data_IF_470005674291
#
_entry.id   IF_470005674291
#
_cell.length_a   1.000
_cell.length_b   1.000
_cell.length_c   1.000
_cell.angle_alpha   90.00
_cell.angle_beta   90.00
_cell.angle_gamma   90.00
#
_symmetry.space_group_name_H-M   'P 1'
#
loop_
_entity.id
_entity.type
_entity.pdbx_description
1 polymer ?
#
# COMPACT_ATOMS: atom_id res chain seq x y z
N UNK A 1 -12.73 23.99 -1.21
CA UNK A 1 -13.33 23.62 -0.43
C UNK A 1 -12.64 24.02 1.25
N UNK A 2 -13.51 24.73 1.89
CA UNK A 2 -13.00 25.21 2.93
C UNK A 2 -12.13 24.13 3.34
N UNK A 3 -10.74 24.30 4.24
CA UNK A 3 -9.91 23.37 4.95
C UNK A 3 -11.07 22.55 6.44
N UNK A 4 -11.24 21.76 6.29
CA UNK A 4 -12.27 20.72 7.06
C UNK A 4 -11.72 20.23 8.27
N UNK A 5 -10.57 20.08 7.54
CA UNK A 5 -9.50 19.15 9.33
C UNK A 5 -8.61 20.54 9.71
N UNK A 6 -7.43 19.82 10.94
CA UNK A 6 -6.64 20.57 11.22
C UNK A 6 -5.80 21.54 10.75
N UNK A 7 -5.66 22.56 10.92
CA UNK A 7 -4.71 23.68 10.17
C UNK A 7 -2.88 22.83 9.96
N UNK A 8 -2.30 23.66 9.08
CA UNK A 8 -1.46 22.95 8.51
C UNK A 8 -0.12 22.49 9.89
N UNK A 9 0.12 23.95 10.68
CA UNK A 9 0.85 23.86 11.81
C UNK A 9 0.59 22.91 12.87
N UNK A 10 -1.05 23.25 13.23
CA UNK A 10 -1.71 21.92 13.73
C UNK A 10 -1.30 19.98 13.93
N UNK A 11 -1.31 19.74 12.37
CA UNK A 11 -1.04 18.59 11.88
C UNK A 11 0.38 18.47 11.89
N UNK A 12 1.79 19.06 11.44
CA UNK A 12 2.96 19.11 11.99
C UNK A 12 2.80 18.69 13.36
N UNK A 13 1.90 19.04 14.50
CA UNK A 13 2.17 18.21 15.70
C UNK A 13 1.78 17.02 16.12
N UNK A 14 -0.03 16.67 14.99
CA UNK A 14 -0.71 15.71 15.21
C UNK A 14 -0.08 14.45 15.64
N UNK A 15 -0.18 13.52 16.89
CA UNK A 15 -0.23 12.46 16.83
C UNK A 15 -1.59 11.84 17.07
N UNK A 16 -2.11 10.58 16.90
CA UNK A 16 -2.94 9.67 16.19
C UNK A 16 -2.93 9.75 17.92
N UNK A 17 -5.12 9.19 17.98
CA UNK A 17 -5.06 8.46 19.70
C UNK A 17 -4.86 7.00 19.15
N UNK A 18 -4.72 6.21 18.10
CA UNK A 18 -4.95 5.13 18.02
C UNK A 18 -3.94 4.25 19.17
N UNK A 19 -4.59 3.21 19.85
CA UNK A 19 -3.79 2.39 20.62
C UNK A 19 -3.09 1.01 20.00
N UNK A 20 -1.89 0.99 19.80
CA UNK A 20 -1.32 -0.03 19.24
C UNK A 20 -1.03 -1.63 20.27
N UNK A 21 -1.91 -2.12 19.68
CA UNK A 21 -1.98 -3.87 19.89
C UNK A 21 -0.62 -4.21 20.81
N UNK A 22 -0.35 -4.90 22.26
CA UNK A 22 0.78 -5.02 22.76
C UNK A 22 1.37 -6.61 22.25
N UNK A 23 0.66 -7.28 21.34
CA UNK A 23 1.12 -8.73 20.34
C UNK A 23 0.96 -8.05 18.87
N UNK A 24 1.24 -6.84 18.42
CA UNK A 24 1.50 -6.00 17.17
C UNK A 24 2.83 -6.65 16.70
N UNK A 25 3.92 -7.11 17.20
CA UNK A 25 5.00 -7.26 16.53
C UNK A 25 4.92 -9.23 16.08
N UNK A 26 4.68 -9.83 17.21
CA UNK A 26 4.21 -11.16 17.09
C UNK A 26 3.14 -11.26 16.56
N UNK A 27 2.11 -10.86 16.76
CA UNK A 27 0.88 -11.28 14.94
C UNK A 27 1.58 -11.49 13.64
N UNK A 28 2.32 -9.57 13.23
CA UNK A 28 2.82 -9.98 12.18
C UNK A 28 4.01 -10.83 11.92
N UNK A 29 4.65 -11.02 12.99
CA UNK A 29 5.73 -11.73 12.92
C UNK A 29 5.31 -13.30 12.66
N UNK A 30 4.24 -14.32 13.27
CA UNK A 30 3.88 -15.19 13.04
C UNK A 30 3.02 -15.13 12.04
N UNK A 31 2.50 -14.27 11.06
CA UNK A 31 1.70 -14.30 9.84
C UNK A 31 2.69 -14.11 8.76
N UNK A 32 3.79 -13.74 8.93
CA UNK A 32 4.82 -13.68 7.85
C UNK A 32 5.85 -15.17 7.79
N UNK A 33 5.82 -15.77 9.07
CA UNK A 33 6.68 -16.76 9.06
C UNK A 33 5.34 -17.99 8.68
N UNK A 34 4.66 -18.01 8.69
CA UNK A 34 3.23 -19.05 8.52
C UNK A 34 2.87 -18.80 6.83
N UNK A 35 2.89 -17.27 6.34
CA UNK A 35 3.37 -17.15 4.64
C UNK A 35 4.43 -17.71 4.27
N UNK A 36 5.62 -17.84 4.57
CA UNK A 36 6.90 -18.44 4.49
C UNK A 36 7.26 -19.94 4.06
N UNK A 37 5.98 -20.58 5.42
CA UNK A 37 6.21 -22.30 4.98
C UNK A 37 5.58 -22.33 3.69
N UNK A 38 5.08 -21.54 2.75
CA UNK A 38 5.09 -21.69 1.67
C UNK A 38 5.40 -21.57 0.62
N UNK A 39 6.34 -22.42 -0.20
CA UNK A 39 7.15 -21.54 -1.31
C UNK A 39 6.76 -20.71 -2.17
N UNK A 40 7.63 -19.77 -2.35
CA UNK A 40 7.40 -18.40 -3.32
C UNK A 40 6.83 -18.68 -4.94
N UNK A 41 7.05 -19.43 -5.24
CA UNK A 41 7.09 -20.21 -6.32
C UNK A 41 6.94 -19.00 -7.55
N UNK A 42 7.81 -18.03 -7.30
CA UNK A 42 7.69 -16.95 -8.49
C UNK A 42 7.93 -17.51 -9.99
N UNK A 43 6.63 -17.18 -10.55
CA UNK A 43 7.13 -17.30 -12.15
C UNK A 43 6.81 -16.18 -12.93
N UNK A 44 7.69 -15.96 -14.09
CA UNK A 44 7.49 -14.54 -14.94
C UNK A 44 7.47 -14.98 -16.15
N UNK A 45 6.30 -15.16 -16.50
CA UNK A 45 6.06 -15.40 -18.24
C UNK A 45 6.03 -14.39 -19.39
N UNK A 46 6.77 -13.76 -20.50
CA UNK A 46 7.22 -12.93 -21.27
C UNK A 46 5.73 -12.84 -21.65
N UNK A 47 4.73 -11.42 -21.67
CA UNK A 47 3.58 -10.89 -22.35
C UNK A 47 4.30 -10.39 -23.69
N UNK A 48 3.57 -10.47 -24.67
CA UNK A 48 3.57 -9.71 -26.25
C UNK A 48 2.60 -8.84 -26.00
N UNK A 49 3.63 -7.30 -25.79
CA UNK A 49 2.40 -6.20 -25.82
C UNK A 49 2.71 -5.61 -27.03
N UNK A 50 3.65 -5.61 -28.17
CA UNK A 50 3.64 -4.52 -29.26
C UNK A 50 4.48 -3.47 -28.46
N UNK A 51 5.38 -3.12 -27.37
CA UNK A 51 6.05 -2.36 -26.88
C UNK A 51 7.31 -2.45 -27.18
N UNK A 52 8.52 -1.39 -27.47
CA UNK A 52 9.27 -1.51 -28.28
C UNK A 52 10.61 -1.35 -27.43
N UNK A 53 10.18 -0.25 -25.97
CA UNK A 53 11.39 -0.13 -25.11
C UNK A 53 11.41 -0.92 -23.92
N UNK A 54 10.43 -1.77 -23.74
CA UNK A 54 10.67 -2.45 -22.43
C UNK A 54 9.82 -3.83 -22.40
N UNK A 55 9.96 -4.53 -21.91
CA UNK A 55 9.81 -6.12 -22.00
C UNK A 55 8.86 -6.44 -20.53
N UNK A 56 7.59 -6.84 -20.73
CA UNK A 56 6.39 -7.06 -19.89
C UNK A 56 6.48 -8.19 -19.37
N UNK A 57 6.22 -9.21 -18.13
CA UNK A 57 6.33 -10.18 -17.77
C UNK A 57 5.09 -10.39 -16.74
N UNK A 58 4.05 -11.50 -17.07
CA UNK A 58 2.63 -11.89 -16.51
C UNK A 58 3.68 -12.83 -15.31
N UNK A 59 3.06 -12.21 -13.65
CA UNK A 59 3.78 -12.71 -12.66
C UNK A 59 2.79 -13.30 -11.76
N UNK A 60 3.17 -14.79 -11.27
CA UNK A 60 2.66 -15.37 -10.11
C UNK A 60 3.69 -15.70 -9.33
N UNK A 61 2.83 -15.33 -8.04
CA UNK A 61 3.74 -16.18 -6.85
C UNK A 61 2.93 -16.10 -5.73
N UNK A 62 3.36 -16.87 -4.71
CA UNK A 62 2.28 -17.42 -3.45
C UNK A 62 2.38 -16.47 -2.64
N UNK A 63 1.46 -15.88 -2.18
CA UNK A 63 1.53 -14.89 -1.36
C UNK A 63 0.74 -15.61 0.31
N UNK A 64 0.04 -14.71 0.58
CA UNK A 64 -1.16 -15.46 1.87
C UNK A 64 -1.33 -16.60 2.39
N UNK A 65 -1.18 -17.79 2.83
CA UNK A 65 -1.36 -19.12 2.75
C UNK A 65 -1.39 -20.27 1.35
N UNK A 66 0.11 -19.23 0.89
CA UNK A 66 0.32 -20.21 -0.74
C UNK A 66 -0.69 -19.90 -1.74
N UNK A 67 -1.81 -18.95 -1.47
CA UNK A 67 -2.69 -18.60 -2.69
C UNK A 67 -1.90 -17.76 -3.94
N UNK A 68 -2.34 -17.75 -4.99
CA UNK A 68 -1.33 -17.30 -6.16
C UNK A 68 -2.08 -16.03 -6.24
N UNK A 69 -1.05 -14.84 -6.46
CA UNK A 69 -0.98 -13.56 -6.60
C UNK A 69 -0.40 -13.16 -7.96
N UNK A 70 -1.52 -12.10 -8.55
CA UNK A 70 -0.54 -11.86 -9.71
C UNK A 70 0.08 -10.53 -10.09
N UNK A 71 0.94 -10.43 -10.83
CA UNK A 71 1.66 -9.29 -10.92
C UNK A 71 2.21 -8.40 -12.24
N UNK A 72 2.53 -7.38 -12.79
CA UNK A 72 3.34 -7.39 -13.77
C UNK A 72 4.72 -6.58 -13.04
N UNK A 73 5.58 -7.38 -13.67
CA UNK A 73 7.08 -6.90 -14.48
C UNK A 73 7.83 -6.43 -15.51
N UNK A 74 7.89 -4.71 -15.66
CA UNK A 74 8.19 -3.90 -16.79
C UNK A 74 9.57 -3.93 -16.38
N UNK A 75 10.32 -4.27 -17.15
CA UNK A 75 11.90 -4.39 -17.95
C UNK A 75 12.38 -3.30 -18.60
N UNK A 76 13.06 -2.01 -18.92
CA UNK A 76 13.43 -1.62 -20.34
C UNK A 76 14.47 -2.89 -20.89
N UNK A 77 14.02 -2.95 -22.34
CA UNK A 77 13.97 -3.88 -23.23
C UNK A 77 15.80 -4.07 -23.45
N UNK A 78 16.53 -2.88 -22.90
CA UNK A 78 17.76 -3.25 -23.27
C UNK A 78 18.41 -3.82 -22.34
N UNK A 79 17.92 -3.91 -21.04
CA UNK A 79 18.79 -4.70 -19.65
C UNK A 79 19.44 -5.82 -19.99
N UNK A 80 20.60 -5.21 -19.34
CA UNK A 80 21.84 -6.75 -19.25
C UNK A 80 21.72 -7.09 -18.22
N UNK A 81 22.27 -6.05 -17.40
CA UNK A 81 22.36 -5.98 -16.02
C UNK A 81 21.40 -5.85 -14.86
N UNK A 82 21.60 -6.56 -13.46
CA UNK A 82 20.40 -5.99 -12.55
C UNK A 82 20.54 -4.37 -12.10
N UNK A 83 18.90 -4.20 -12.36
CA UNK A 83 18.09 -2.66 -12.30
C UNK A 83 17.86 -2.52 -10.81
N UNK A 84 18.13 -1.31 -10.11
CA UNK A 84 16.79 -0.95 -9.11
C UNK A 84 15.79 -1.05 -9.24
N UNK A 85 14.85 -1.42 -8.62
CA UNK A 85 13.54 -1.92 -8.39
C UNK A 85 12.63 -1.10 -7.57
N UNK A 86 11.72 -0.59 -8.49
CA UNK A 86 10.31 -0.20 -7.74
C UNK A 86 8.97 -1.12 -7.70
N UNK A 87 8.67 -1.35 -6.16
CA UNK A 87 7.74 -2.21 -6.04
C UNK A 87 6.39 -1.18 -5.86
N UNK A 88 5.01 -1.54 -6.81
CA UNK A 88 4.14 -0.44 -6.41
C UNK A 88 2.94 -1.18 -5.68
N UNK A 89 2.37 -0.36 -5.23
CA UNK A 89 1.02 -0.79 -4.69
C UNK A 89 -0.15 -0.25 -5.49
N UNK A 90 -1.41 -0.78 -5.10
CA UNK A 90 -3.08 -0.36 -6.22
C UNK A 90 -3.65 0.13 -5.10
N UNK A 91 -4.43 1.24 -5.52
CA UNK A 91 -5.09 2.12 -5.19
C UNK A 91 -6.58 1.27 -4.61
N UNK A 92 -7.83 1.76 -3.92
CA UNK A 92 -9.25 0.98 -3.45
C UNK A 92 -9.76 0.71 -4.39
N UNK A 93 -10.37 -0.15 -5.43
CA UNK A 93 -10.78 -1.62 -5.95
C UNK A 93 -10.12 -1.01 -7.11
N UNK A 94 -9.21 -0.80 -7.56
CA UNK A 94 -8.23 -1.29 -8.68
C UNK A 94 -7.77 -2.81 -8.77
N UNK A 95 -6.89 -3.00 -9.86
CA UNK A 95 -5.83 -4.02 -10.16
C UNK A 95 -4.91 -3.79 -10.81
N UNK A 96 -3.97 -4.70 -11.30
CA UNK A 96 -2.97 -4.31 -11.84
C UNK A 96 -3.01 -3.39 -13.49
N UNK A 97 -4.00 -3.42 -13.88
CA UNK A 97 -4.48 -3.14 -15.03
C UNK A 97 -4.00 -4.15 -16.29
N UNK A 98 -3.88 -3.05 -18.01
CA UNK A 98 -3.72 -3.79 -18.73
C UNK A 98 -1.24 -3.91 -19.06
N UNK A 99 -1.13 -4.84 -19.54
CA UNK A 99 0.21 -4.99 -19.45
C UNK A 99 1.04 -4.03 -20.17
N UNK A 100 0.40 -2.89 -20.58
CA UNK A 100 0.94 -1.49 -21.25
C UNK A 100 0.82 -0.62 -20.54
N UNK A 101 0.16 -0.61 -19.37
CA UNK A 101 -0.69 0.62 -18.52
C UNK A 101 0.77 1.21 -17.99
N UNK A 102 1.80 1.09 -17.25
CA UNK A 102 2.53 1.02 -16.85
C UNK A 102 4.45 1.40 -16.94
N UNK A 103 4.41 2.30 -17.57
CA UNK A 103 5.25 2.73 -18.43
C UNK A 103 6.20 3.23 -17.49
N UNK A 104 6.11 4.64 -16.56
CA UNK A 104 7.15 5.79 -15.90
C UNK A 104 7.98 5.02 -15.30
N UNK A 105 8.33 4.55 -14.54
CA UNK A 105 9.71 3.54 -13.90
C UNK A 105 10.55 2.71 -14.67
N UNK A 106 10.20 2.22 -15.91
CA UNK A 106 10.85 1.71 -16.73
C UNK A 106 11.93 2.47 -17.44
N UNK A 107 10.91 3.50 -17.67
CA UNK A 107 11.20 4.76 -18.57
C UNK A 107 12.46 5.34 -17.79
N UNK A 108 12.68 5.11 -16.14
CA UNK A 108 13.44 5.76 -15.43
C UNK A 108 15.11 4.78 -15.48
N UNK A 109 15.05 3.56 -15.98
CA UNK A 109 16.14 2.58 -16.06
C UNK A 109 15.49 1.48 -14.65
N UNK A 110 14.91 1.60 -14.14
CA UNK A 110 14.60 0.71 -13.18
C UNK A 110 13.11 -0.69 -13.37
N UNK A 111 13.64 -1.29 -12.74
CA UNK A 111 12.83 -2.60 -12.94
C UNK A 111 11.44 -2.00 -12.25
N UNK A 112 9.99 -2.23 -12.82
CA UNK A 112 8.62 -1.62 -12.02
C UNK A 112 7.87 -3.42 -11.84
N UNK A 113 7.72 -3.36 -10.79
CA UNK A 113 7.03 -4.46 -10.41
C UNK A 113 5.47 -3.87 -9.83
N UNK A 114 4.13 -4.34 -10.31
CA UNK A 114 3.02 -3.85 -9.46
C UNK A 114 2.20 -5.21 -9.17
N UNK A 115 1.54 -5.29 -7.46
CA UNK A 115 1.12 -6.17 -7.16
C UNK A 115 -0.07 -5.98 -7.43
N UNK A 116 -0.98 -7.35 -8.53
CA UNK A 116 -2.24 -7.03 -8.12
C UNK A 116 -3.11 -6.69 -6.36
N UNK A 117 -4.59 -6.69 -6.44
CA UNK A 117 -5.09 -6.59 -5.42
C UNK A 117 -6.10 -7.76 -5.11
N UNK A 118 -5.64 -8.38 -4.34
CA UNK A 118 -6.72 -10.14 -4.35
C UNK A 118 -8.26 -9.30 -3.70
N UNK A 119 -8.87 -9.96 -5.27
CA UNK A 119 -10.11 -9.58 -4.98
C UNK A 119 -10.95 -8.41 -5.13
N UNK A 120 -10.19 -7.71 -5.79
CA UNK A 120 -10.39 -6.20 -6.27
C UNK A 120 -10.50 -6.22 -7.95
N UNK A 121 -9.76 -5.10 -8.34
CA UNK A 121 -9.96 -4.94 -9.47
C UNK A 121 -11.43 -4.52 -10.22
N UNK A 122 -12.14 -4.55 -9.63
CA UNK A 122 -13.55 -4.23 -10.42
C UNK A 122 -14.00 -3.12 -10.38
N UNK A 123 -13.72 -2.01 -9.66
CA UNK A 123 -14.36 -0.39 -9.52
C UNK A 123 -13.96 0.54 -10.56
N UNK A 124 -12.10 0.46 -10.53
CA UNK A 124 -11.62 1.45 -12.07
C UNK A 124 -10.60 0.80 -12.76
N UNK A 125 -9.46 0.93 -13.64
CA UNK A 125 -8.64 1.42 -13.96
C UNK A 125 -8.88 -0.12 -14.79
N UNK A 126 -7.52 -1.01 -15.76
CA UNK A 126 -7.73 -2.09 -16.71
C UNK A 126 -7.98 -3.27 -15.65
N UNK A 127 -8.39 -3.47 -14.72
CA UNK A 127 -9.17 -4.71 -13.73
C UNK A 127 -8.18 -5.40 -12.89
N UNK A 128 -8.77 -6.15 -12.09
CA UNK A 128 -7.40 -7.56 -12.10
C UNK A 128 -7.85 -8.71 -11.97
N UNK A 129 -7.24 -9.43 -11.36
CA UNK A 129 -6.70 -11.15 -11.45
C UNK A 129 -6.54 -11.96 -10.54
N UNK A 130 -6.19 -11.58 -9.74
CA UNK A 130 -5.91 -12.18 -8.43
C UNK A 130 -7.39 -11.93 -7.36
N UNK A 131 -7.58 -13.71 -7.55
CA UNK A 131 -8.65 -14.32 -6.16
C UNK A 131 -8.68 -13.70 -4.94
N UNK A 132 -9.50 -14.06 -4.05
CA UNK A 132 -9.65 -14.05 -2.42
C UNK A 132 -10.47 -14.92 -2.35
N UNK A 133 -9.25 -16.35 -2.13
CA UNK A 133 -10.04 -17.66 -1.76
C UNK A 133 -10.99 -17.90 -0.66
N UNK A 134 -10.37 -17.33 0.29
CA UNK A 134 -10.49 -17.52 1.87
C UNK A 134 -12.24 -17.36 2.38
N UNK A 135 -12.72 -16.45 1.54
CA UNK A 135 -14.44 -16.17 2.56
C UNK A 135 -14.69 -15.49 3.12
N UNK A 136 -15.29 -15.50 4.05
CA UNK A 136 -15.70 -14.22 4.95
C UNK A 136 -16.92 -14.40 5.62
N UNK A 137 -16.99 -13.85 6.88
CA UNK A 137 -18.29 -13.44 7.75
C UNK A 137 -19.02 -12.50 6.88
N UNK A 138 -20.09 -12.05 7.44
CA UNK A 138 -20.93 -11.23 7.28
C UNK A 138 -20.25 -10.13 7.38
N UNK A 139 -20.22 -8.95 6.30
CA UNK A 139 -19.57 -7.01 5.97
C UNK A 139 -20.60 -6.37 5.32
N UNK A 140 -20.25 -5.61 5.66
CA UNK A 140 -21.05 -4.70 4.76
C UNK A 140 -20.13 -4.38 3.27
N UNK A 141 -20.69 -4.25 2.14
CA UNK A 141 -19.95 -4.47 1.06
C UNK A 141 -18.83 -3.18 0.69
N UNK A 142 -18.25 -4.07 -0.17
CA UNK A 142 -16.74 -3.51 -0.40
C UNK A 142 -15.57 -4.80 0.59
N UNK A 143 -14.37 -3.95 0.70
CA UNK A 143 -13.44 -4.38 1.63
C UNK A 143 -13.38 -4.51 3.39
N UNK A 144 -13.86 -2.45 3.58
CA UNK A 144 -12.87 -2.64 4.58
C UNK A 144 -13.86 -3.38 6.07
N UNK A 145 -14.29 -3.88 6.08
CA UNK A 145 -15.42 -4.62 7.30
C UNK A 145 -15.38 -6.19 6.75
N UNK A 146 -14.31 -7.04 5.68
CA UNK A 146 -14.14 -8.05 5.40
C UNK A 146 -13.60 -8.56 6.58
N UNK A 147 -14.36 -9.60 7.44
CA UNK A 147 -13.51 -10.34 8.58
C UNK A 147 -13.07 -8.91 9.94
N UNK A 148 -13.50 -8.36 9.53
CA UNK A 148 -13.50 -7.57 11.20
C UNK A 148 -13.74 -7.45 12.19
N UNK A 149 -14.07 -8.96 12.48
CA UNK A 149 -14.42 -9.86 13.66
C UNK A 149 -13.09 -10.16 14.68
N UNK A 150 -12.11 -10.26 14.00
CA UNK A 150 -10.78 -10.40 14.29
C UNK A 150 -9.95 -10.11 13.58
N UNK A 151 -8.52 -10.22 13.61
CA UNK A 151 -7.31 -9.57 12.98
C UNK A 151 -7.18 -10.79 12.55
N UNK A 152 -7.32 -11.96 12.52
CA UNK A 152 -6.77 -13.11 11.71
C UNK A 152 -8.01 -13.65 10.71
N UNK A 153 -8.86 -12.83 10.61
CA UNK A 153 -9.66 -12.97 9.57
C UNK A 153 -9.77 -11.67 8.83
N UNK A 154 -9.05 -10.64 9.16
CA UNK A 154 -8.99 -9.55 8.63
C UNK A 154 -8.24 -9.45 6.99
N UNK A 155 -8.97 -8.75 6.36
CA UNK A 155 -8.91 -8.84 4.94
C UNK A 155 -7.61 -7.96 4.52
N UNK A 156 -7.26 -6.93 5.33
CA UNK A 156 -5.60 -6.34 5.28
C UNK A 156 -4.84 -7.28 6.00
N UNK A 157 -4.70 -8.41 6.51
CA UNK A 157 -3.91 -9.09 7.28
C UNK A 157 -3.15 -10.03 5.64
N UNK A 158 -4.09 -10.61 4.75
CA UNK A 158 -4.01 -11.56 3.17
C UNK A 158 -2.98 -10.49 2.65
N UNK A 159 -3.92 -9.16 2.33
CA UNK A 159 -2.95 -7.92 1.49
C UNK A 159 -2.05 -7.70 1.74
N UNK A 160 -1.40 -7.62 3.13
CA UNK A 160 0.18 -6.96 3.67
C UNK A 160 0.92 -8.22 3.28
N UNK A 161 0.42 -9.50 3.75
CA UNK A 161 1.33 -10.36 3.68
C UNK A 161 1.47 -11.20 2.25
N UNK A 162 0.67 -10.61 1.30
CA UNK A 162 0.80 -10.53 -0.23
C UNK A 162 2.02 -9.46 -0.75
N UNK A 163 1.83 -8.09 -0.10
CA UNK A 163 2.36 -7.15 -0.04
C UNK A 163 4.30 -7.34 0.07
N UNK A 164 4.12 -7.81 1.31
CA UNK A 164 5.85 -8.62 1.92
C UNK A 164 6.09 -9.43 0.75
N UNK A 165 5.39 -10.77 0.52
CA UNK A 165 5.53 -11.68 -0.38
C UNK A 165 5.85 -11.17 -2.02
N UNK A 166 4.92 -9.91 -2.33
CA UNK A 166 5.48 -9.22 -3.84
C UNK A 166 6.86 -8.63 -3.80
N UNK A 167 7.22 -8.12 -2.27
CA UNK A 167 8.67 -7.44 -2.76
C UNK A 167 9.74 -9.04 -2.78
N UNK A 168 9.40 -9.95 -2.15
CA UNK A 168 10.67 -10.96 -2.44
C UNK A 168 10.89 -11.83 -3.54
N UNK A 169 9.19 -11.68 -3.80
CA UNK A 169 9.14 -12.16 -5.35
C UNK A 169 9.65 -11.02 -6.63
N UNK A 170 9.27 -10.07 -7.00
CA UNK A 170 10.26 -8.66 -7.56
C UNK A 170 11.94 -9.01 -7.29
N UNK A 171 12.13 -9.36 -5.93
CA UNK A 171 13.62 -9.14 -5.69
C UNK A 171 14.22 -10.87 -6.22
N UNK A 172 13.55 -11.88 -6.68
CA UNK A 172 14.13 -13.04 -7.17
C UNK A 172 14.00 -12.97 -8.49
N UNK A 173 14.00 -11.91 -8.92
CA UNK A 173 13.93 -12.08 -10.64
C UNK A 173 15.86 -11.71 -11.47
N UNK A 174 16.40 -12.36 -12.21
CA UNK A 174 17.87 -12.06 -12.22
C UNK A 174 18.56 -10.52 -12.99
N UNK A 175 17.26 -10.11 -13.26
CA UNK A 175 17.57 -8.44 -13.41
C UNK A 175 16.65 -7.50 -12.34
N UNK A 176 16.63 -7.50 -11.37
CA UNK A 176 16.30 -7.51 -10.50
C UNK A 176 17.69 -7.12 -9.27
N UNK A 177 17.62 -5.48 -8.62
CA UNK A 177 18.89 -5.87 -7.88
C UNK A 177 18.13 -5.62 -6.51
N UNK A 178 18.33 -6.44 -6.06
CA UNK A 178 17.43 -6.56 -4.59
C UNK A 178 17.91 -5.74 -3.29
N UNK A 179 18.89 -4.89 -3.35
CA UNK A 179 19.53 -4.22 -2.59
C UNK A 179 19.71 -3.42 -2.62
N UNK A 180 18.35 -2.63 -3.73
CA UNK A 180 18.28 -0.87 -4.46
C UNK A 180 16.76 -0.85 -4.56
N UNK A 181 15.79 -1.64 -3.40
CA UNK A 181 14.47 -2.04 -3.79
C UNK A 181 13.68 -0.93 -3.14
N UNK A 182 12.99 -0.03 -3.64
CA UNK A 182 11.74 0.98 -3.27
C UNK A 182 10.56 0.77 -2.93
N UNK A 183 9.70 1.39 -2.23
CA UNK A 183 8.07 1.09 -2.31
C UNK A 183 7.71 1.90 -2.77
N UNK A 184 6.62 2.20 -3.41
CA UNK A 184 5.40 2.98 -3.33
C UNK A 184 4.30 2.77 -3.78
N UNK A 185 3.24 3.82 -3.39
CA UNK A 185 1.70 3.84 -3.79
C UNK A 185 0.45 5.19 -3.66
N UNK A 186 -0.34 4.58 -3.63
CA UNK A 186 -1.25 6.00 -3.61
C UNK A 186 -2.41 5.47 -2.54
N UNK A 187 -2.96 5.97 -2.11
CA UNK A 187 -3.95 5.85 -1.16
C UNK A 187 -4.17 4.37 -0.85
N UNK A 188 -5.40 3.15 -0.86
CA UNK A 188 -4.78 2.29 -0.13
C UNK A 188 -3.54 1.39 -0.52
N UNK A 189 -2.87 2.11 -1.86
CA UNK A 189 -1.67 1.67 -2.04
C UNK A 189 -0.63 2.22 -1.22
N UNK A 190 -1.16 3.94 -0.64
CA UNK A 190 0.15 4.39 0.13
C UNK A 190 0.05 3.69 1.59
N UNK A 191 -1.50 2.91 2.06
CA UNK A 191 -1.28 2.14 3.34
C UNK A 191 -0.36 1.33 3.23
N UNK A 192 -0.44 0.11 2.13
CA UNK A 192 -0.14 -1.18 2.05
C UNK A 192 1.95 -0.35 1.78
N UNK A 193 2.15 0.74 1.08
CA UNK A 193 3.73 1.06 1.13
C UNK A 193 3.91 0.98 2.51
N UNK A 194 3.14 1.52 3.32
CA UNK A 194 3.63 2.23 4.83
C UNK A 194 3.69 0.97 5.52
N UNK A 195 2.97 -0.52 5.56
CA UNK A 195 2.66 -1.56 6.16
C UNK A 195 4.04 -1.86 5.45
N UNK A 196 4.18 -2.08 4.31
CA UNK A 196 5.55 -2.71 3.80
C UNK A 196 6.88 -2.12 4.23
N UNK A 197 6.88 -0.88 4.34
CA UNK A 197 8.17 -0.16 5.25
C UNK A 197 8.18 -0.62 6.53
N UNK A 198 7.34 -0.77 7.55
CA UNK A 198 7.49 -1.69 8.15
C UNK A 198 7.74 -2.60 8.79
N UNK A 199 7.45 -3.28 7.78
CA UNK A 199 7.68 -5.38 7.66
C UNK A 199 9.02 -5.82 6.78
N UNK A 200 9.09 -5.03 6.19
CA UNK A 200 10.22 -5.19 5.27
C UNK A 200 11.59 -4.73 5.28
N UNK A 201 12.56 -5.14 5.90
CA UNK A 201 13.89 -4.47 6.22
C UNK A 201 14.81 -3.81 5.32
N UNK A 202 15.73 -3.39 4.85
CA UNK A 202 16.36 -2.90 4.17
C UNK A 202 16.03 -2.45 2.95
N UNK A 203 14.70 -2.08 2.47
CA UNK A 203 14.44 -0.78 1.51
C UNK A 203 15.30 0.32 1.74
N UNK A 204 15.46 0.55 0.12
CA UNK A 204 15.94 1.60 0.05
C UNK A 204 15.61 3.16 0.13
N UNK A 205 14.07 3.11 -0.38
CA UNK A 205 13.27 4.19 0.09
C UNK A 205 11.82 3.88 -0.04
N UNK A 206 10.95 4.59 0.54
CA UNK A 206 9.25 4.41 0.21
C UNK A 206 8.50 5.35 -0.04
N UNK A 207 7.70 5.65 -0.69
CA UNK A 207 6.80 6.91 -1.58
C UNK A 207 5.58 6.57 -1.35
N UNK A 208 4.99 6.50 -0.17
CA UNK A 208 3.20 6.93 0.32
C UNK A 208 2.50 8.12 -0.06
N UNK A 209 1.38 8.30 -1.29
CA UNK A 209 0.71 9.13 -1.60
C UNK A 209 -0.54 8.63 -1.04
N UNK A 210 -1.00 10.13 -0.16
CA UNK A 210 -2.33 10.39 -0.04
C UNK A 210 -2.86 9.05 1.13
N UNK A 211 -1.85 8.49 1.60
CA UNK A 211 -1.74 6.93 2.31
C UNK A 211 -3.19 7.35 2.90
N UNK A 212 -3.94 5.81 2.59
CA UNK A 212 -4.99 5.74 3.28
C UNK A 212 -4.69 4.20 4.18
N UNK A 213 -5.78 4.05 5.08
CA UNK A 213 -5.65 2.80 6.01
C UNK A 213 -4.60 3.14 7.47
N UNK A 214 -4.68 4.96 7.60
CA UNK A 214 -4.39 5.38 8.40
C UNK A 214 -5.11 6.01 9.67
N UNK A 215 -5.07 5.88 10.75
CA UNK A 215 -5.73 6.13 12.07
C UNK A 215 -7.15 5.98 12.04
N UNK A 216 -7.56 4.91 12.09
CA UNK A 216 -9.12 4.52 12.08
C UNK A 216 -10.03 5.38 12.57
N UNK A 217 -9.46 5.54 14.13
CA UNK A 217 -10.23 6.14 14.98
C UNK A 217 -11.05 7.23 14.57
N UNK A 218 -10.03 8.12 14.11
CA UNK A 218 -9.88 9.41 13.31
C UNK A 218 -10.87 8.91 11.64
N UNK A 219 -10.34 8.80 11.15
CA UNK A 219 -10.43 8.32 9.88
C UNK A 219 -12.37 7.99 10.25
N UNK A 220 -12.62 6.98 10.32
CA UNK A 220 -13.85 6.39 10.50
C UNK A 220 -15.30 7.74 10.86
N UNK A 221 -14.49 8.82 11.81
CA UNK A 221 -15.66 9.96 12.08
C UNK A 221 -15.42 11.03 11.65
N UNK A 222 -14.65 11.24 10.62
CA UNK A 222 -13.81 12.72 10.47
C UNK A 222 -15.06 12.92 9.16
N UNK A 223 -15.22 12.13 8.10
CA UNK A 223 -15.64 11.99 7.11
C UNK A 223 -16.90 11.05 6.90
N UNK A 224 -17.71 11.42 5.82
CA UNK A 224 -18.27 10.52 4.99
C UNK A 224 -18.12 9.74 4.08
N UNK A 225 -16.92 10.22 3.06
CA UNK A 225 -16.63 9.48 2.12
C UNK A 225 -15.99 8.30 2.76
N UNK A 226 -16.06 7.22 1.47
CA UNK A 226 -15.61 5.74 1.22
C UNK A 226 -14.15 6.10 0.86
N UNK A 227 -13.68 5.26 1.25
CA UNK A 227 -13.75 3.91 1.68
C UNK A 227 -13.82 3.22 3.11
N UNK A 228 -13.64 4.79 4.35
CA UNK A 228 -13.41 4.80 5.65
C UNK A 228 -15.32 4.60 5.84
N UNK A 229 -16.00 5.42 5.28
CA UNK A 229 -17.45 5.41 5.43
C UNK A 229 -18.18 3.48 5.47
N UNK A 230 -17.54 2.39 4.84
CA UNK A 230 -17.71 1.43 4.96
C UNK A 230 -17.82 0.41 6.51
N UNK A 231 -17.09 1.34 7.61
CA UNK A 231 -16.86 0.75 8.71
C UNK A 231 -18.17 1.92 9.73
N UNK A 232 -17.89 2.65 9.42
CA UNK A 232 -19.61 3.21 9.97
C UNK A 232 -20.70 2.85 9.81
N UNK A 233 -20.98 2.29 8.21
CA UNK A 233 -22.31 1.54 7.90
C UNK A 233 -21.92 0.23 8.79
N UNK A 234 -21.33 -0.79 8.67
CA UNK A 234 -21.08 -1.82 9.22
C UNK A 234 -21.69 -2.03 10.82
N UNK A 235 -20.89 -0.48 11.56
CA UNK A 235 -21.37 -0.85 12.83
C UNK A 235 -22.60 0.20 13.17
N UNK A 236 -23.16 0.59 12.08
CA UNK A 236 -24.89 0.92 11.82
C UNK A 236 -25.63 0.00 12.54
N UNK A 237 -25.41 -1.10 11.89
CA UNK A 237 -26.15 -2.12 11.74
C UNK A 237 -25.28 -3.39 12.91
N UNK A 238 -24.58 -3.27 12.86
CA UNK A 238 -23.80 -3.96 14.08
C UNK A 238 -23.55 -3.70 15.35
N UNK A 239 -24.45 -3.01 16.36
CA UNK A 239 -24.17 -1.77 17.49
C UNK A 239 -23.67 -2.50 18.12
N UNK A 240 -22.66 -1.78 19.01
CA UNK A 240 -22.14 -2.20 20.95
C UNK A 240 -20.81 -3.21 19.89
N UNK A 241 -20.30 -2.98 18.73
CA UNK A 241 -19.27 -3.51 18.50
C UNK A 241 -18.04 -2.95 17.92
N UNK A 242 -18.17 -1.38 18.29
CA UNK A 242 -17.50 -0.50 18.03
C UNK A 242 -15.94 -0.67 18.49
N UNK A 243 -15.49 -0.77 19.92
CA UNK A 243 -14.31 -1.43 20.21
C UNK A 243 -13.87 -2.62 20.00
N UNK A 244 -14.67 -3.52 19.73
CA UNK A 244 -14.11 -5.16 18.75
C UNK A 244 -13.56 -4.41 17.70
N UNK A 245 -14.30 -4.03 16.74
CA UNK A 245 -13.95 -3.05 15.19
C UNK A 245 -12.48 -3.06 15.20
N UNK A 246 -12.38 -1.33 16.25
CA UNK A 246 -11.33 -0.54 16.09
C UNK A 246 -10.32 -1.46 16.73
N UNK A 247 -10.26 -2.61 17.59
CA UNK A 247 -8.95 -3.58 17.83
C UNK A 247 -8.67 -4.49 16.90
N UNK A 248 -9.49 -4.85 16.27
CA UNK A 248 -8.91 -5.35 14.94
C UNK A 248 -8.42 -4.72 13.92
N UNK A 249 -9.11 -3.22 13.71
CA UNK A 249 -8.53 -2.30 12.80
C UNK A 249 -6.76 -1.75 13.07
N UNK A 250 -6.23 -1.76 14.13
CA UNK A 250 -5.16 -1.45 14.96
C UNK A 250 -4.25 -2.26 14.93
N UNK A 251 -4.61 -3.61 14.13
CA UNK A 251 -3.21 -4.62 13.90
C UNK A 251 -2.84 -3.86 12.12
N UNK A 252 -3.52 -3.28 11.84
CA UNK A 252 -3.58 -2.75 10.16
C UNK A 252 -3.41 -1.30 10.16
N UNK A 253 -3.56 -0.52 11.24
CA UNK A 253 -3.05 1.36 11.40
C UNK A 253 -1.74 1.37 10.70
N UNK A 254 -1.86 1.93 9.61
CA UNK A 254 -0.14 2.89 9.03
C UNK A 254 0.35 3.64 9.94
N UNK A 255 -0.12 3.86 10.93
CA UNK A 255 0.27 4.53 12.04
C UNK A 255 1.40 3.35 12.62
N UNK A 256 1.00 2.39 13.68
CA UNK A 256 1.82 1.36 13.75
C UNK A 256 2.71 0.48 12.98
N UNK A 257 2.82 0.71 11.24
CA UNK A 257 3.97 0.34 10.65
C UNK A 257 5.15 1.73 10.74
N UNK A 258 3.97 2.24 11.01
CA UNK A 258 5.20 3.69 10.43
C UNK A 258 6.26 4.05 11.24
N UNK A 259 5.51 3.25 12.77
CA UNK A 259 6.50 3.58 14.11
C UNK A 259 8.07 2.37 14.29
N UNK A 260 7.90 1.95 13.06
CA UNK A 260 8.90 0.74 12.23
C UNK A 260 9.47 0.90 11.35
N UNK A 261 9.36 1.68 10.30
CA UNK A 261 9.23 2.38 9.37
C UNK A 261 11.47 2.54 9.03
N UNK A 262 12.22 1.89 8.24
CA UNK A 262 13.47 2.26 8.48
C UNK A 262 14.18 2.72 7.24
N UNK A 263 13.35 3.14 6.32
CA UNK A 263 14.10 3.59 5.08
C UNK A 263 13.60 5.18 4.96
N UNK A 264 14.40 6.20 4.35
CA UNK A 264 14.00 7.13 4.19
C UNK A 264 12.55 7.34 2.81
N UNK A 265 11.57 8.11 3.84
CA UNK A 265 10.35 8.29 3.28
C UNK A 265 10.04 10.01 2.31
N UNK A 266 9.39 9.83 1.38
CA UNK A 266 8.61 10.64 0.58
C UNK A 266 7.34 11.02 1.33
N UNK A 267 6.54 11.18 1.49
CA UNK A 267 5.23 11.09 1.51
C UNK A 267 4.64 12.35 0.66
N UNK A 268 3.31 12.20 0.51
CA UNK A 268 2.10 13.27 0.00
C UNK A 268 1.14 13.83 0.74
N UNK A 269 0.55 14.77 0.87
CA UNK A 269 -0.84 15.18 1.64
C UNK A 269 -1.53 16.41 0.33
N UNK A 270 -2.73 16.02 0.58
CA UNK A 270 -3.60 17.20 0.10
C UNK A 270 -4.37 17.50 1.25
N UNK A 271 -4.64 18.71 1.11
CA UNK A 271 -5.09 19.27 2.14
C UNK A 271 -6.75 19.26 2.12
N UNK A 272 -7.24 19.09 0.75
CA UNK A 272 -8.66 18.95 1.04
C UNK A 272 -9.21 17.58 0.59
N UNK A 273 -8.33 16.80 0.97
CA UNK A 273 -8.70 14.94 1.08
C UNK A 273 -9.66 14.61 1.99
N UNK A 274 -10.86 14.38 1.78
CA UNK A 274 -11.81 14.06 2.50
C UNK A 274 -11.87 12.27 2.43
N UNK A 275 -10.80 11.87 1.66
CA UNK A 275 -11.40 10.40 1.47
C UNK A 275 -9.95 10.06 1.92
N UNK A 276 -8.61 10.52 2.61
CA UNK A 276 -7.69 10.41 3.40
C UNK A 276 -7.51 11.33 4.25
N UNK A 277 -8.50 12.00 4.76
CA UNK A 277 -7.74 13.42 5.47
C UNK A 277 -6.42 13.81 6.24
N UNK A 278 -6.27 14.78 6.04
CA UNK A 278 -4.66 15.42 5.94
C UNK A 278 -4.59 14.96 7.58
N UNK A 279 -4.97 15.17 8.64
CA UNK A 279 -4.65 14.57 9.71
C UNK A 279 -4.39 13.08 9.83
N UNK A 280 -4.95 12.08 9.38
CA UNK A 280 -4.53 10.44 8.98
C UNK A 280 -3.12 10.60 8.59
N UNK A 281 -3.13 11.35 7.41
CA UNK A 281 -2.17 11.10 7.02
C UNK A 281 -1.05 11.76 7.58
N UNK A 282 -0.74 12.74 7.86
CA UNK A 282 0.10 13.30 9.37
C UNK A 282 0.35 12.50 10.41
N UNK A 283 -0.92 11.84 10.62
CA UNK A 283 -0.20 10.73 11.74
C UNK A 283 0.40 9.51 11.53
N UNK A 284 0.45 9.40 10.15
CA UNK A 284 1.15 7.88 10.15
C UNK A 284 2.73 8.51 9.41
N UNK A 285 3.10 9.90 9.17
CA UNK A 285 4.18 11.20 8.29
C UNK A 285 4.57 11.03 9.87
N UNK A 286 4.16 11.70 10.79
CA UNK A 286 4.83 11.88 11.77
C UNK A 286 5.19 10.54 12.93
N UNK A 287 4.51 9.78 12.89
CA UNK A 287 5.08 8.53 13.40
C UNK A 287 6.31 7.29 12.76
N UNK A 288 6.06 8.26 11.52
CA UNK A 288 7.53 7.43 10.53
C UNK A 288 8.76 7.53 11.66
N UNK A 289 9.44 6.45 11.89
CA UNK A 289 10.56 6.51 12.69
C UNK A 289 12.19 6.54 12.01
N UNK A 290 12.33 6.85 10.35
CA UNK A 290 12.99 7.05 10.43
C UNK A 290 13.57 8.53 10.13
N UNK A 291 14.65 9.11 10.35
CA UNK A 291 14.43 10.78 10.32
C UNK A 291 14.92 11.15 9.14
N UNK A 292 15.52 10.98 7.97
CA UNK A 292 15.14 10.89 6.57
C UNK A 292 13.85 10.92 6.20
N UNK A 293 12.96 12.09 6.37
CA UNK A 293 11.27 11.82 5.98
C UNK A 293 10.87 13.10 5.56
N UNK A 294 10.50 13.07 4.57
CA UNK A 294 9.74 14.61 3.76
C UNK A 294 8.41 14.46 3.35
N UNK A 295 7.37 15.69 3.56
CA UNK A 295 6.15 15.22 2.99
C UNK A 295 5.80 16.63 1.61
N UNK A 296 5.40 15.99 0.77
CA UNK A 296 5.26 17.64 -0.12
C UNK A 296 3.58 17.91 0.49
N UNK A 297 3.50 19.23 0.64
CA UNK A 297 2.19 19.60 0.35
C UNK A 297 1.35 20.21 -0.40
N UNK A 298 -0.21 19.61 -0.52
CA UNK A 298 -0.62 20.41 -1.59
C UNK A 298 -2.12 20.94 -0.64
N UNK A 299 -1.71 22.42 -1.03
CA UNK A 299 -3.10 22.77 -0.40
C UNK A 299 -4.83 22.92 -0.64
N UNK A 300 -4.90 22.90 -1.79
CA UNK A 300 -5.90 23.16 -2.81
C UNK A 300 -6.48 21.80 -3.47
N UNK A 301 -5.80 20.94 -3.25
CA UNK A 301 -5.92 19.64 -3.91
C UNK A 301 -6.50 18.54 -3.05
N UNK A 302 -7.57 17.54 -3.52
CA UNK A 302 -8.17 16.74 -2.78
C UNK A 302 -7.72 15.18 -3.48
N UNK A 303 -8.21 14.12 -3.15
CA UNK A 303 -7.47 12.99 -3.07
C UNK A 303 -6.92 12.36 -4.58
N UNK A 304 -6.82 13.54 -5.24
CA UNK A 304 -5.97 12.92 -6.74
C UNK A 304 -4.40 13.67 -6.19
N UNK A 305 -4.30 14.03 -4.91
CA UNK A 305 -2.61 14.64 -4.28
C UNK A 305 -2.00 15.49 -5.47
N UNK A 306 -0.60 15.69 -5.68
CA UNK A 306 -0.23 16.34 -6.72
C UNK A 306 -0.53 15.66 -7.86
N UNK A 307 -0.79 14.64 -8.07
CA UNK A 307 -1.12 13.96 -9.09
C UNK A 307 -0.01 13.60 -10.34
N UNK A 308 0.26 14.36 -11.51
CA UNK A 308 1.70 14.71 -12.38
C UNK A 308 2.81 15.25 -11.80
N UNK A 309 2.53 16.22 -10.88
CA UNK A 309 3.48 17.19 -10.07
C UNK A 309 3.54 16.39 -9.47
N UNK A 310 3.21 15.84 -8.34
CA UNK A 310 3.92 14.58 -7.63
C UNK A 310 4.50 13.78 -7.88
N UNK A 311 4.24 12.88 -9.22
CA UNK A 311 4.84 12.01 -9.80
C UNK A 311 6.63 13.03 -10.23
N UNK A 312 6.49 13.91 -10.90
CA UNK A 312 7.81 14.71 -11.53
C UNK A 312 8.75 15.07 -9.72
N UNK A 313 8.18 15.19 -8.74
CA UNK A 313 8.84 15.44 -7.29
C UNK A 313 9.48 13.78 -6.83
N UNK A 314 8.49 12.69 -6.68
CA UNK A 314 9.01 11.65 -6.90
C UNK A 314 9.81 10.53 -7.20
N UNK A 315 10.15 11.07 -8.68
CA UNK A 315 10.97 10.95 -9.98
C UNK A 315 12.76 11.67 -9.59
N UNK A 316 12.26 12.78 -9.33
CA UNK A 316 13.70 13.89 -8.64
C UNK A 316 14.73 13.44 -7.22
N UNK A 317 13.24 12.92 -6.52
CA UNK A 317 13.62 12.42 -5.08
C UNK A 317 14.35 11.13 -5.03
N UNK A 318 13.73 9.81 -5.84
CA UNK A 318 14.07 8.48 -6.03
C UNK A 318 15.23 8.41 -7.09
N UNK A 319 16.03 9.60 -7.55
CA UNK A 319 17.30 9.48 -8.20
C UNK A 319 18.43 9.30 -7.08
N UNK A 320 17.76 9.71 -5.88
CA UNK A 320 18.93 9.94 -4.86
C UNK A 320 18.97 8.65 -3.96
N UNK A 321 18.25 7.78 -4.43
CA UNK A 321 17.75 6.96 -3.19
C UNK A 321 18.27 5.36 -3.77
N UNK A 322 17.73 5.42 -5.47
CA UNK A 322 17.25 3.75 -6.39
C UNK A 322 18.30 4.05 -7.83
#
# INVERSE_FOLDING_TARGET
MALFDLSLEELHEYRSASTEPEDFDAFWSKTLQEAREHDLDARFEPVDTGLATVQVYDVTFSGFGGHPVKAWLTLPAAAEEPLPLVVEFVGYGGGRGLPHEHLLWASTGRAHFIMDTRGQGSAWGGGGATADPVGGAPAYPGFMTRGIDAPEHYYYRRVFTDAVRAVEAARSHPLTDAARTAAIGSSQGGGITIAVGGLVPDLVAIAPDVPFLCDFPRAATLTDRHPYREIGLFLKTHRGRTQDALRTLSYFDGVHFASRGSAPALFSVALEDQTCPPSTVFAAFNAWAHEDKAIEVYDFNDHEGGGPYHEAAKLRWLRSHA
#
